data_IF_578799392601
#
_entry.id   IF_578799392601
#
_cell.length_a   1.000
_cell.length_b   1.000
_cell.length_c   1.000
_cell.angle_alpha   90.00
_cell.angle_beta   90.00
_cell.angle_gamma   90.00
#
_symmetry.space_group_name_H-M   'P 1'
#
loop_
_entity.id
_entity.type
_entity.pdbx_description
1 polymer ?
#
# COMPACT_ATOMS: atom_id res chain seq x y z
N UNK A 1 5.93 12.85 5.58
CA UNK A 1 6.95 11.40 4.78
C UNK A 1 6.50 11.40 4.10
N UNK A 2 5.58 10.40 3.13
CA UNK A 2 5.72 9.85 1.74
C UNK A 2 6.03 10.46 0.96
N UNK A 3 5.52 11.95 0.84
CA UNK A 3 6.34 12.37 -0.52
C UNK A 3 7.97 13.04 -0.52
N UNK A 4 8.32 13.22 1.04
CA UNK A 4 9.86 12.63 0.90
C UNK A 4 10.56 11.57 1.09
N UNK A 5 9.88 10.81 1.30
CA UNK A 5 10.28 9.12 1.11
C UNK A 5 10.60 9.07 -0.40
N UNK A 6 9.44 9.19 -1.39
CA UNK A 6 9.37 9.14 -2.60
C UNK A 6 10.59 9.94 -3.17
N UNK A 7 10.89 11.38 -2.96
CA UNK A 7 11.83 12.11 -3.45
C UNK A 7 13.31 11.66 -3.40
N UNK A 8 13.33 11.49 -2.74
CA UNK A 8 15.16 10.38 -1.68
C UNK A 8 14.99 8.98 -2.17
N UNK A 9 14.84 8.55 -3.40
CA UNK A 9 15.03 6.85 -3.54
C UNK A 9 16.49 6.72 -3.49
N UNK A 10 17.46 7.08 -3.38
CA UNK A 10 18.89 6.80 -3.56
C UNK A 10 19.61 7.09 -2.52
N UNK A 11 18.92 7.87 -1.19
CA UNK A 11 19.64 8.22 -0.10
C UNK A 11 19.86 7.28 0.86
N UNK A 12 21.31 6.96 1.25
CA UNK A 12 21.66 6.08 2.01
C UNK A 12 21.40 6.65 3.33
N UNK A 13 20.06 7.98 3.58
CA UNK A 13 19.67 8.47 5.11
C UNK A 13 18.49 7.74 5.66
N UNK A 14 18.61 7.77 7.02
CA UNK A 14 17.54 7.24 7.71
C UNK A 14 16.89 8.10 7.97
N UNK A 15 15.36 7.96 8.36
CA UNK A 15 13.94 9.42 8.27
C UNK A 15 13.72 9.02 9.57
N UNK A 16 13.39 9.65 10.84
CA UNK A 16 12.85 9.36 11.61
C UNK A 16 11.72 10.47 11.24
N UNK A 17 10.59 9.79 11.27
CA UNK A 17 9.11 10.36 11.01
C UNK A 17 8.25 10.76 12.03
N UNK A 18 8.10 11.85 13.28
CA UNK A 18 7.74 12.52 14.21
C UNK A 18 6.14 12.92 13.81
N UNK A 19 5.32 12.57 14.51
CA UNK A 19 3.81 12.30 14.33
C UNK A 19 3.13 13.73 15.21
N UNK A 20 2.90 14.59 14.00
CA UNK A 20 2.01 16.63 14.88
C UNK A 20 0.93 15.93 14.92
N UNK A 21 0.16 14.83 14.10
CA UNK A 21 -1.08 14.74 13.90
C UNK A 21 -1.72 14.19 14.48
N UNK A 22 -3.26 13.87 14.51
CA UNK A 22 -4.00 12.75 14.92
C UNK A 22 -3.29 11.32 14.59
N UNK A 23 -3.26 10.86 13.56
CA UNK A 23 -3.04 9.44 12.95
C UNK A 23 -1.59 9.42 12.55
N UNK A 24 -0.50 8.26 12.56
CA UNK A 24 0.75 8.70 11.92
C UNK A 24 1.21 7.14 12.50
N UNK A 25 0.79 5.81 11.38
CA UNK A 25 0.89 4.70 11.89
C UNK A 25 2.59 4.57 11.66
N UNK A 26 3.49 5.12 10.57
CA UNK A 26 4.56 4.94 10.64
C UNK A 26 5.58 6.43 11.00
N UNK A 27 5.16 6.94 12.70
CA UNK A 27 5.58 7.91 13.06
C UNK A 27 6.14 8.21 14.64
N UNK A 28 6.60 8.09 14.79
CA UNK A 28 7.30 8.33 16.95
C UNK A 28 6.41 9.69 17.47
N UNK A 29 6.33 8.97 18.38
CA UNK A 29 5.40 10.14 19.45
C UNK A 29 6.37 11.36 19.44
N UNK A 30 5.84 12.50 19.20
CA UNK A 30 6.76 13.85 19.66
C UNK A 30 6.99 14.09 21.03
N UNK A 31 8.14 14.22 21.35
CA UNK A 31 8.69 14.12 23.10
C UNK A 31 9.77 15.54 22.49
N UNK A 32 9.43 16.68 23.22
CA UNK A 32 9.97 18.12 22.89
C UNK A 32 11.67 17.17 23.86
N UNK A 33 11.50 16.79 24.97
CA UNK A 33 12.29 16.85 25.97
C UNK A 33 13.46 16.09 25.66
N UNK A 34 13.07 14.47 24.78
CA UNK A 34 13.48 12.95 24.37
C UNK A 34 13.60 13.23 23.29
N UNK A 35 13.87 13.86 22.46
CA UNK A 35 13.86 13.62 20.70
C UNK A 35 14.78 13.04 20.56
N UNK A 36 15.94 13.62 21.37
CA UNK A 36 17.68 13.13 20.72
C UNK A 36 17.65 11.81 21.46
N UNK A 37 17.54 11.55 22.81
CA UNK A 37 17.27 10.55 23.18
C UNK A 37 16.44 9.18 22.23
N UNK A 38 15.62 9.53 22.43
CA UNK A 38 14.35 8.41 21.26
C UNK A 38 15.18 8.12 19.91
N UNK A 39 15.81 9.04 19.08
CA UNK A 39 16.63 8.75 17.84
C UNK A 39 17.97 8.14 17.87
N UNK A 40 18.62 8.17 19.36
CA UNK A 40 19.54 7.87 19.26
C UNK A 40 18.63 5.91 19.57
N UNK A 41 17.56 5.60 20.31
CA UNK A 41 17.27 4.16 20.52
C UNK A 41 16.68 4.12 19.48
N UNK A 42 16.62 4.37 17.97
CA UNK A 42 15.13 4.08 17.33
C UNK A 42 15.72 3.06 16.59
N UNK A 43 15.12 2.12 16.34
CA UNK A 43 15.43 0.66 15.48
C UNK A 43 14.99 0.72 13.74
N UNK A 44 15.40 0.96 13.49
CA UNK A 44 15.76 0.46 11.70
C UNK A 44 14.32 -0.24 11.38
N UNK A 45 13.46 0.40 10.38
CA UNK A 45 13.13 -0.40 9.76
C UNK A 45 12.94 -0.58 8.15
N UNK A 46 13.31 -1.45 7.46
CA UNK A 46 13.58 -1.53 5.97
C UNK A 46 11.90 -1.16 5.51
N UNK A 47 11.37 -0.17 4.64
CA UNK A 47 10.46 -0.39 3.98
C UNK A 47 10.85 -0.53 2.07
N UNK A 48 10.21 -1.41 1.81
CA UNK A 48 9.87 -1.99 0.36
C UNK A 48 8.66 -1.18 -0.61
N UNK A 49 8.81 -0.07 -1.17
CA UNK A 49 7.91 0.36 -2.19
C UNK A 49 7.43 -0.54 -3.17
N UNK A 50 6.25 -0.09 -3.54
CA UNK A 50 5.97 -1.04 -4.54
C UNK A 50 5.57 -0.10 -5.86
N UNK A 51 6.21 -0.75 -7.12
CA UNK A 51 6.32 -0.59 -8.13
C UNK A 51 5.06 -1.16 -9.15
N UNK A 52 4.18 0.02 -9.73
CA UNK A 52 3.57 -0.07 -10.68
C UNK A 52 3.88 0.00 -11.73
N UNK A 53 3.36 -0.69 -12.82
CA UNK A 53 3.61 -0.59 -14.29
C UNK A 53 2.11 -0.74 -14.83
N UNK A 54 1.90 0.21 -15.62
CA UNK A 54 0.63 0.41 -16.30
C UNK A 54 0.73 0.31 -18.00
N UNK A 55 0.05 -0.92 -18.58
CA UNK A 55 0.26 -0.57 -19.89
C UNK A 55 -1.48 -0.19 -20.46
N UNK A 56 -0.93 0.87 -21.22
CA UNK A 56 -2.34 1.76 -21.55
C UNK A 56 -3.23 0.21 -23.36
N UNK A 57 -4.34 0.71 -23.62
CA UNK A 57 -4.47 0.69 -24.81
C UNK A 57 -3.18 0.92 -25.75
N UNK A 58 -3.51 2.00 -25.90
CA UNK A 58 -2.55 2.66 -26.87
C UNK A 58 -1.08 2.05 -26.77
N UNK A 59 -0.63 1.62 -25.77
CA UNK A 59 0.91 0.39 -25.42
C UNK A 59 1.75 1.37 -25.05
N UNK A 60 1.36 2.32 -24.69
CA UNK A 60 2.15 3.19 -23.70
C UNK A 60 2.52 3.19 -22.62
N UNK A 61 3.31 2.71 -21.76
CA UNK A 61 4.02 2.32 -20.09
C UNK A 61 4.54 3.35 -19.43
N UNK A 62 3.74 3.18 -18.60
CA UNK A 62 3.90 4.14 -17.11
C UNK A 62 4.48 3.47 -16.03
N UNK A 63 5.30 3.58 -15.37
CA UNK A 63 5.78 3.78 -13.97
C UNK A 63 5.71 4.07 -12.59
N UNK A 64 5.09 4.12 -12.18
CA UNK A 64 4.71 4.87 -10.47
C UNK A 64 5.48 3.89 -9.46
N UNK A 65 5.76 4.75 -8.94
CA UNK A 65 6.27 4.29 -7.05
C UNK A 65 4.74 4.63 -6.39
N UNK A 66 4.84 3.44 -5.04
CA UNK A 66 3.95 3.37 -3.96
C UNK A 66 4.50 3.04 -2.77
N UNK A 67 4.74 3.95 -1.68
CA UNK A 67 4.98 3.57 -0.50
C UNK A 67 3.66 2.44 0.26
N UNK A 68 2.85 2.94 0.17
CA UNK A 68 1.44 2.52 0.94
C UNK A 68 0.82 1.19 0.24
N UNK A 69 -0.11 1.96 -1.15
CA UNK A 69 -0.80 0.88 -1.78
C UNK A 69 -0.76 1.71 -3.64
N UNK A 70 -1.28 0.61 -4.37
CA UNK A 70 -1.55 1.02 -5.84
C UNK A 70 -3.26 0.36 -5.53
N UNK A 71 -4.04 1.44 -5.37
CA UNK A 71 -5.69 1.42 -5.88
C UNK A 71 -5.90 1.29 -7.84
N UNK A 72 -6.95 0.73 -8.11
CA UNK A 72 -7.41 0.53 -9.44
C UNK A 72 -8.67 0.85 -9.00
N UNK A 73 -9.71 1.89 -9.91
CA UNK A 73 -10.82 2.02 -9.32
C UNK A 73 -11.44 2.54 -10.45
N UNK A 74 -12.62 2.18 -10.64
CA UNK A 74 -13.72 2.45 -11.87
C UNK A 74 -13.82 4.17 -11.88
N UNK A 75 -13.88 4.50 -12.85
CA UNK A 75 -14.17 5.93 -13.09
C UNK A 75 -15.92 6.15 -13.47
N UNK A 76 -16.93 5.00 -13.80
CA UNK A 76 -17.97 5.47 -13.76
C UNK A 76 -18.79 4.98 -12.79
N UNK A 77 -20.35 5.24 -13.04
CA UNK A 77 -21.18 4.68 -12.04
C UNK A 77 -21.01 3.29 -12.38
N UNK A 78 -21.16 2.55 -13.48
CA UNK A 78 -20.96 1.25 -13.58
C UNK A 78 -19.76 0.31 -12.84
N UNK A 79 -19.70 -1.05 -12.07
CA UNK A 79 -18.92 -1.81 -11.96
C UNK A 79 -17.80 -2.13 -12.80
N UNK A 80 -16.21 -1.95 -11.94
CA UNK A 80 -15.65 -2.53 -12.72
C UNK A 80 -15.53 -4.33 -12.59
N UNK A 81 -15.08 -4.72 -13.71
CA UNK A 81 -15.29 -6.22 -13.97
C UNK A 81 -13.35 -6.08 -14.00
N UNK A 82 -12.92 -6.82 -13.29
CA UNK A 82 -11.02 -7.05 -12.63
C UNK A 82 -11.03 -8.42 -12.54
N UNK A 83 -9.82 -9.04 -13.87
CA UNK A 83 -9.58 -10.02 -13.46
C UNK A 83 -7.83 -10.03 -12.85
N UNK A 84 -7.47 -10.74 -12.30
CA UNK A 84 -6.47 -10.73 -10.74
C UNK A 84 -5.61 -12.39 -11.27
N UNK A 85 -4.69 -11.83 -11.19
CA UNK A 85 -3.64 -13.00 -11.56
C UNK A 85 -2.50 -12.58 -10.42
N UNK A 86 -1.40 -13.76 -10.36
CA UNK A 86 0.00 -13.73 -9.57
C UNK A 86 0.85 -14.71 -10.07
N UNK A 87 1.07 -14.10 -11.36
CA UNK A 87 2.40 -14.59 -12.57
C UNK A 87 1.11 -15.49 -13.38
N UNK A 88 1.43 -16.71 -13.45
CA UNK A 88 0.93 -17.57 -14.29
C UNK A 88 -0.93 -18.23 -13.74
N UNK A 89 -0.85 -18.04 -12.22
CA UNK A 89 -1.76 -18.35 -11.34
C UNK A 89 -2.98 -17.31 -11.20
N UNK A 90 -4.13 -17.54 -11.76
CA UNK A 90 -5.16 -16.86 -11.41
C UNK A 90 -5.86 -17.33 -10.03
N UNK A 91 -5.68 -15.54 -9.69
CA UNK A 91 -6.37 -15.48 -8.20
C UNK A 91 -7.78 -15.25 -8.63
N UNK A 92 -8.66 -14.69 -9.09
CA UNK A 92 -9.95 -14.40 -8.92
C UNK A 92 -10.37 -14.07 -11.17
N UNK A 93 -11.10 -15.07 -11.41
CA UNK A 93 -11.40 -14.79 -12.92
C UNK A 93 -12.42 -13.31 -12.76
N UNK A 94 -13.34 -13.21 -12.06
CA UNK A 94 -13.94 -12.26 -12.36
C UNK A 94 -14.46 -11.27 -11.40
N UNK A 95 -13.71 -10.76 -10.73
CA UNK A 95 -13.93 -10.25 -9.26
C UNK A 95 -15.07 -8.27 -9.98
N UNK A 96 -16.47 -8.37 -9.41
CA UNK A 96 -17.43 -7.35 -10.05
C UNK A 96 -17.12 -6.00 -8.63
N UNK A 97 -16.75 -4.93 -9.11
CA UNK A 97 -16.45 -4.12 -7.75
C UNK A 97 -16.32 -2.58 -8.11
N UNK A 98 -16.18 -1.86 -7.29
CA UNK A 98 -15.49 -0.53 -7.62
C UNK A 98 -13.62 -0.45 -7.96
N UNK A 99 -13.39 -1.51 -7.37
CA UNK A 99 -12.29 -1.70 -8.07
C UNK A 99 -11.16 -2.92 -6.95
N UNK A 100 -9.88 -2.81 -6.88
CA UNK A 100 -9.01 -3.47 -6.13
C UNK A 100 -7.74 -2.59 -5.78
N UNK A 101 -7.23 -2.95 -4.60
CA UNK A 101 -6.14 -2.28 -4.13
C UNK A 101 -5.13 -3.62 -3.61
N UNK A 102 -3.93 -3.08 -3.89
CA UNK A 102 -2.64 -3.92 -4.04
C UNK A 102 -1.65 -3.33 -2.82
N UNK A 103 -1.61 -4.04 -1.69
CA UNK A 103 -0.89 -2.79 -0.46
C UNK A 103 0.29 -3.14 -0.08
N UNK A 104 1.25 -2.42 0.16
CA UNK A 104 2.50 -3.11 0.94
C UNK A 104 2.03 -3.17 2.80
N UNK A 105 3.31 -3.63 3.44
CA UNK A 105 3.11 -3.93 4.79
C UNK A 105 2.76 -2.91 5.28
N UNK A 106 3.64 -1.83 4.83
CA UNK A 106 3.57 -0.11 5.19
C UNK A 106 1.82 0.43 5.07
N UNK A 107 1.41 0.29 4.15
CA UNK A 107 0.24 0.57 3.70
C UNK A 107 -1.28 -0.13 4.51
N UNK A 108 -0.38 -1.45 4.81
CA UNK A 108 -1.82 -2.60 5.49
C UNK A 108 -2.51 -2.07 6.29
N UNK A 109 -1.99 -0.84 6.85
CA UNK A 109 -3.13 0.16 7.87
C UNK A 109 -3.73 1.56 7.87
N UNK A 110 -3.26 1.79 6.43
CA UNK A 110 -4.47 2.38 5.55
C UNK A 110 -5.22 2.53 4.83
N UNK A 111 -5.41 2.76 3.59
CA UNK A 111 -6.44 2.32 2.64
C UNK A 111 -7.31 0.74 2.49
N UNK A 112 -6.30 -0.01 2.73
CA UNK A 112 -5.99 -1.70 3.00
C UNK A 112 -7.11 -1.57 4.14
N UNK A 113 -6.58 -0.81 5.08
CA UNK A 113 -7.46 -1.08 6.17
C UNK A 113 -9.41 -0.84 6.41
N UNK A 114 -8.94 -0.01 5.36
CA UNK A 114 -10.91 0.92 5.28
C UNK A 114 -11.24 -0.17 4.63
N UNK A 115 -11.13 -1.43 3.81
CA UNK A 115 -11.44 -2.05 2.96
C UNK A 115 -11.33 -3.18 3.23
N UNK A 116 -10.95 -3.67 4.90
CA UNK A 116 -10.99 -4.95 5.69
C UNK A 116 -9.98 -5.86 5.10
N UNK A 117 -9.16 -5.16 4.21
CA UNK A 117 -7.84 -5.81 4.07
C UNK A 117 -7.34 -6.33 5.40
N UNK A 118 -6.08 -7.41 4.98
CA UNK A 118 -5.29 -7.46 6.55
C UNK A 118 -4.15 -6.88 6.68
N UNK A 119 -4.00 -6.60 7.63
CA UNK A 119 -2.32 -6.19 8.31
C UNK A 119 -1.50 -6.77 8.33
N UNK A 120 -0.50 -6.30 7.63
CA UNK A 120 0.90 -7.35 7.59
C UNK A 120 2.08 -6.59 8.02
N UNK A 121 2.98 -7.84 8.55
CA UNK A 121 4.06 -7.16 9.88
C UNK A 121 4.70 -5.93 8.50
N UNK A 122 5.59 -4.97 9.47
CA UNK A 122 6.62 -4.43 8.54
C UNK A 122 7.75 -4.87 8.00
N UNK A 123 7.75 -6.32 8.33
CA UNK A 123 9.17 -6.96 8.27
C UNK A 123 8.59 -7.98 6.99
N UNK A 124 7.69 -7.99 7.05
CA UNK A 124 6.97 -8.78 5.72
C UNK A 124 6.95 -8.82 4.71
N UNK A 125 7.25 -9.61 3.64
CA UNK A 125 7.86 -9.04 2.12
C UNK A 125 6.88 -9.92 1.29
N UNK A 126 5.43 -9.58 1.95
CA UNK A 126 4.03 -9.83 1.67
C UNK A 126 3.28 -8.83 1.06
N UNK A 127 2.15 -9.22 0.11
CA UNK A 127 1.49 -7.99 -0.53
C UNK A 127 0.14 -8.41 0.02
N UNK A 128 -0.89 -7.48 0.44
CA UNK A 128 -1.88 -7.63 0.26
C UNK A 128 -3.03 -7.09 -0.73
N UNK A 129 -3.49 -8.14 -1.21
CA UNK A 129 -4.93 -7.52 -2.78
C UNK A 129 -6.25 -7.83 -2.40
N UNK A 130 -6.82 -6.45 -2.16
CA UNK A 130 -7.80 -6.23 -0.96
C UNK A 130 -9.08 -5.65 -2.26
N UNK A 131 -10.20 -6.19 -2.33
CA UNK A 131 -11.07 -5.63 -3.17
C UNK A 131 -11.76 -4.40 -2.79
N UNK A 132 -12.51 -4.02 -3.29
CA UNK A 132 -12.72 -2.20 -3.06
C UNK A 132 -14.08 -2.28 -3.19
N UNK A 133 -15.39 -2.72 -2.48
CA UNK A 133 -16.72 -2.85 -2.63
C UNK A 133 -17.03 -3.83 -3.27
N UNK A 134 -16.90 -5.17 -2.98
CA UNK A 134 -17.18 -6.43 -3.85
C UNK A 134 -18.47 -6.86 -3.85
N UNK A 135 -19.06 -6.72 -5.18
CA UNK A 135 -20.69 -6.80 -5.37
C UNK A 135 -20.80 -8.75 -5.73
N UNK A 136 -19.29 -9.30 -6.51
CA UNK A 136 -19.53 -10.45 -7.16
C UNK A 136 -17.71 -11.16 -7.08
N UNK A 137 -17.38 -11.55 -6.42
CA UNK A 137 -18.29 -12.94 -5.59
C UNK A 137 -18.34 -12.02 -3.99
N UNK A 138 -19.21 -12.06 -3.45
CA UNK A 138 -19.03 -11.14 -1.91
C UNK A 138 -18.89 -11.46 -1.08
N UNK A 139 -17.96 -13.00 -0.76
CA UNK A 139 -17.06 -13.32 0.25
C UNK A 139 -16.25 -13.36 0.10
N UNK A 140 -15.43 -12.76 -1.18
CA UNK A 140 -13.74 -12.71 -1.28
C UNK A 140 -13.55 -11.18 -1.00
N UNK A 141 -12.53 -11.99 0.34
CA UNK A 141 -12.53 -10.87 1.38
C UNK A 141 -10.39 -10.35 0.59
N UNK A 142 -9.75 -11.00 -0.41
CA UNK A 142 -8.84 -10.57 -0.91
C UNK A 142 -7.93 -12.13 -0.41
N UNK A 143 -6.74 -11.86 -0.80
CA UNK A 143 -5.48 -12.42 -1.12
C UNK A 143 -3.90 -11.90 -0.40
N UNK A 144 -3.57 -12.41 0.20
CA UNK A 144 -2.02 -12.34 0.74
C UNK A 144 -1.16 -13.13 -0.32
N UNK A 145 0.13 -12.85 -0.79
CA UNK A 145 0.80 -13.18 -1.53
C UNK A 145 1.89 -12.58 -1.60
#
# INVERSE_FOLDING_TARGET
MLKTLKKIKNSNKFFYGINSGNYGFLMNKFSPKNTLRNLSRANHILISPLEMTVKTKNKQIKKFLAINEVSVLRQSRQAAFLRIRQGSVQVIKKLISDGVLVSTPAGSTAYNLSVHGPILSLHSKKLAISPISPFRPRKWKGKVV
#
